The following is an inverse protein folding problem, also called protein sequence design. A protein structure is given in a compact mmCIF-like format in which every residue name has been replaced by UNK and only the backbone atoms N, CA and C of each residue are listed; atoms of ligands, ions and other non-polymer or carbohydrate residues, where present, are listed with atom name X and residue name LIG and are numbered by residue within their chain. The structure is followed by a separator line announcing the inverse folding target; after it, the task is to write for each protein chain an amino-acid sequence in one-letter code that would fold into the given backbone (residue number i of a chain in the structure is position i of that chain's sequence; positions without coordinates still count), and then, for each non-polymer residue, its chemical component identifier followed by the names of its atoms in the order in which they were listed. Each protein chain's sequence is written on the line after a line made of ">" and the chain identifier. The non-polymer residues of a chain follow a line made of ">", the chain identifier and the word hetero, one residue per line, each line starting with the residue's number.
data_IF_669083586551
#
_entry.id   IF_669083586551
#
_cell.length_a   1.000
_cell.length_b   1.000
_cell.length_c   1.000
_cell.angle_alpha   90.00
_cell.angle_beta   90.00
_cell.angle_gamma   90.00
#
_symmetry.space_group_name_H-M   'P 1'
#
loop_
_entity.id
_entity.type
_entity.pdbx_description
1 polymer ?
#
# COMPACT_ATOMS: atom_id res chain seq x y z
N UNK A 1 -61.78 0.82 -47.83
CA UNK A 1 -60.98 1.59 -48.03
C UNK A 1 -61.51 2.35 -46.45
N UNK A 2 -60.30 2.68 -46.01
CA UNK A 2 -60.56 3.77 -44.06
C UNK A 2 -60.82 2.32 -42.84
N UNK A 3 -59.17 2.29 -41.96
CA UNK A 3 -59.28 2.06 -40.54
C UNK A 3 -59.23 1.31 -40.08
N UNK A 4 -57.86 0.54 -39.53
CA UNK A 4 -58.02 0.14 -38.31
C UNK A 4 -56.58 0.59 -38.38
N UNK A 5 -55.97 1.08 -37.11
CA UNK A 5 -54.65 1.38 -36.49
C UNK A 5 -54.68 0.77 -35.22
N UNK A 6 -53.85 -0.19 -35.19
CA UNK A 6 -53.16 -0.59 -33.98
C UNK A 6 -52.30 0.03 -32.92
N UNK A 7 -53.20 0.10 -31.95
CA UNK A 7 -51.94 0.51 -30.72
C UNK A 7 -52.65 0.87 -29.71
N UNK A 8 -52.25 0.27 -28.54
CA UNK A 8 -51.16 0.10 -27.58
C UNK A 8 -51.35 -0.59 -26.92
N UNK A 9 -49.96 -0.94 -26.07
CA UNK A 9 -50.32 -2.03 -24.62
C UNK A 9 -50.02 -3.29 -25.12
N UNK A 10 -49.09 -3.85 -25.40
CA UNK A 10 -48.97 -5.88 -24.92
C UNK A 10 -47.37 -6.58 -25.02
N UNK A 11 -46.32 -5.21 -25.38
CA UNK A 11 -44.94 -5.73 -24.96
C UNK A 11 -44.48 -5.64 -23.41
N UNK A 12 -45.10 -5.36 -22.70
CA UNK A 12 -45.15 -4.89 -21.20
C UNK A 12 -44.33 -5.96 -20.44
N UNK A 13 -43.99 -7.23 -20.86
CA UNK A 13 -43.49 -8.59 -20.08
C UNK A 13 -42.49 -8.80 -20.21
N UNK A 14 -41.94 -9.06 -21.64
CA UNK A 14 -40.28 -9.91 -21.47
C UNK A 14 -39.38 -8.67 -22.19
N UNK A 15 -39.36 -7.50 -21.72
CA UNK A 15 -37.49 -7.13 -20.94
C UNK A 15 -37.89 -6.52 -19.76
N UNK A 16 -38.07 -7.44 -19.26
CA UNK A 16 -38.62 -6.51 -17.61
C UNK A 16 -37.22 -7.71 -17.06
N UNK A 17 -36.57 -8.04 -17.87
CA UNK A 17 -35.53 -9.54 -17.14
C UNK A 17 -34.17 -8.91 -17.46
N UNK A 18 -33.60 -7.82 -17.88
CA UNK A 18 -32.33 -7.28 -17.75
C UNK A 18 -32.50 -6.05 -17.03
N UNK A 19 -33.48 -5.62 -16.39
CA UNK A 19 -33.55 -4.72 -15.10
C UNK A 19 -33.18 -5.48 -13.73
N UNK A 20 -32.36 -6.36 -13.51
CA UNK A 20 -31.97 -6.49 -11.80
C UNK A 20 -31.01 -5.23 -11.66
N UNK A 21 -31.96 -4.67 -11.02
CA UNK A 21 -31.03 -3.84 -10.55
C UNK A 21 -29.77 -4.38 -9.64
N UNK A 22 -28.65 -4.51 -10.62
CA UNK A 22 -27.97 -4.41 -9.61
C UNK A 22 -27.47 -2.82 -9.03
N UNK A 23 -28.75 -2.81 -7.89
CA UNK A 23 -28.28 -1.66 -7.47
C UNK A 23 -26.80 -2.23 -6.65
N UNK A 24 -25.83 -1.71 -6.69
CA UNK A 24 -24.38 -1.97 -6.25
C UNK A 24 -24.68 -1.25 -5.07
N UNK A 25 -24.55 -1.82 -3.76
CA UNK A 25 -24.36 -1.02 -2.83
C UNK A 25 -23.36 0.22 -2.44
N UNK A 26 -23.90 1.09 -2.51
CA UNK A 26 -23.30 2.84 -2.74
C UNK A 26 -21.63 2.33 -1.54
N UNK A 27 -21.92 1.74 -0.73
CA UNK A 27 -20.65 1.50 0.16
C UNK A 27 -19.63 0.41 -0.69
N UNK A 28 -20.14 -0.34 -1.02
CA UNK A 28 -19.44 -0.95 -1.88
C UNK A 28 -18.58 -0.31 -3.25
N UNK A 29 -19.44 0.61 -3.88
CA UNK A 29 -18.61 1.14 -4.66
C UNK A 29 -18.13 2.38 -4.39
N UNK A 30 -18.07 2.71 -3.08
CA UNK A 30 -17.75 3.54 -2.52
C UNK A 30 -16.09 3.46 -1.96
N UNK A 31 -16.04 1.97 -1.48
CA UNK A 31 -14.58 1.65 -1.25
C UNK A 31 -13.78 0.90 -2.68
N UNK A 32 -14.67 0.42 -3.60
CA UNK A 32 -14.31 0.08 -5.57
C UNK A 32 -13.35 1.70 -5.33
N UNK A 33 -14.10 2.77 -5.45
CA UNK A 33 -13.31 4.14 -6.10
C UNK A 33 -12.67 4.57 -5.19
N UNK A 34 -12.22 4.04 -3.74
CA UNK A 34 -11.27 4.31 -2.71
C UNK A 34 -10.13 3.28 -3.47
N UNK A 35 -10.26 2.22 -3.64
CA UNK A 35 -9.10 0.81 -3.61
C UNK A 35 -8.20 1.52 -5.40
N UNK A 36 -9.16 2.25 -6.00
CA UNK A 36 -9.25 2.21 -7.69
C UNK A 36 -7.67 3.53 -7.19
N UNK A 37 -8.36 4.67 -6.50
CA UNK A 37 -7.40 5.92 -6.05
C UNK A 37 -6.23 5.58 -5.27
N UNK A 38 -6.46 4.64 -4.44
CA UNK A 38 -4.99 4.41 -4.21
C UNK A 38 -4.27 3.38 -4.73
N UNK A 39 -4.72 2.88 -5.72
CA UNK A 39 -4.32 1.90 -6.41
C UNK A 39 -2.50 1.86 -6.73
N UNK A 40 -2.50 2.77 -7.01
CA UNK A 40 -1.19 4.23 -7.60
C UNK A 40 -0.37 4.07 -6.25
N UNK A 41 -0.75 4.57 -5.29
CA UNK A 41 -0.36 4.46 -3.81
C UNK A 41 0.60 4.06 -3.15
N UNK A 42 0.22 2.71 -3.67
CA UNK A 42 1.53 1.88 -3.09
C UNK A 42 2.91 1.02 -4.10
N UNK A 43 2.52 1.08 -5.41
CA UNK A 43 3.66 0.70 -6.47
C UNK A 43 4.26 1.91 -5.96
N UNK A 44 3.88 3.24 -6.23
CA UNK A 44 5.15 4.14 -6.44
C UNK A 44 5.23 4.32 -4.78
N UNK A 45 5.15 4.34 -3.69
CA UNK A 45 5.95 4.31 -1.98
C UNK A 45 6.58 2.99 -2.68
N UNK A 46 6.41 2.12 -2.88
CA UNK A 46 7.33 1.19 -2.65
C UNK A 46 8.11 0.93 -3.16
N UNK A 47 8.05 1.95 -4.90
CA UNK A 47 9.41 2.16 -5.85
C UNK A 47 10.31 2.79 -5.06
N UNK A 48 10.11 3.94 -4.33
CA UNK A 48 10.57 5.01 -3.58
C UNK A 48 11.43 4.55 -2.08
N UNK A 49 10.55 3.16 -1.81
CA UNK A 49 11.51 2.51 -0.95
C UNK A 49 12.44 1.85 -1.46
N UNK A 50 12.20 1.28 -2.40
CA UNK A 50 13.64 0.52 -3.37
C UNK A 50 14.92 1.34 -3.55
N UNK A 51 14.50 2.46 -4.12
CA UNK A 51 15.68 3.48 -4.62
C UNK A 51 16.26 4.41 -3.61
N UNK A 52 15.36 3.99 -2.71
CA UNK A 52 16.37 5.30 -1.35
C UNK A 52 17.23 3.33 -0.72
N UNK A 53 16.92 2.56 -0.95
CA UNK A 53 17.77 1.55 -0.34
C UNK A 53 17.07 0.65 0.98
N UNK A 54 15.64 1.80 1.35
CA UNK A 54 15.32 0.98 2.64
C UNK A 54 15.09 -0.33 2.70
N UNK A 55 14.27 -1.07 1.68
CA UNK A 55 14.74 -2.54 1.88
C UNK A 55 15.91 -3.07 2.39
N UNK A 56 16.77 -3.08 1.38
CA UNK A 56 18.17 -3.51 1.65
C UNK A 56 18.62 -3.21 3.18
N UNK A 57 19.10 -2.06 3.56
CA UNK A 57 18.83 -1.70 4.66
C UNK A 57 18.55 -2.63 5.85
N UNK A 58 17.06 -3.22 5.88
CA UNK A 58 16.11 -3.41 6.96
C UNK A 58 16.50 -5.13 7.08
N UNK A 59 16.55 -5.52 5.30
CA UNK A 59 16.98 -7.24 5.40
C UNK A 59 18.39 -7.34 5.94
N UNK A 60 19.29 -6.23 5.37
CA UNK A 60 20.77 -6.17 6.08
C UNK A 60 21.37 -6.14 7.95
N UNK A 61 20.34 -5.27 8.15
CA UNK A 61 19.96 -6.53 8.99
C UNK A 61 19.40 -7.19 10.30
N UNK A 62 19.01 -8.35 9.43
CA UNK A 62 19.36 -9.49 9.84
C UNK A 62 18.17 -9.92 10.56
N UNK A 63 16.95 -9.26 10.58
CA UNK A 63 16.18 -9.99 11.92
C UNK A 63 16.52 -8.53 13.08
N UNK A 64 17.14 -7.86 13.39
CA UNK A 64 17.27 -6.55 13.96
C UNK A 64 16.03 -5.82 14.23
N UNK A 65 15.36 -5.43 14.83
CA UNK A 65 13.88 -4.41 15.08
C UNK A 65 14.81 -3.14 14.74
N UNK A 66 14.75 -2.39 14.07
CA UNK A 66 15.32 -0.78 13.68
C UNK A 66 14.03 -0.14 14.07
N UNK A 67 14.95 1.65 14.49
CA UNK A 67 13.81 2.57 14.33
C UNK A 67 13.89 3.35 12.67
N UNK A 68 12.66 4.44 12.81
CA UNK A 68 12.72 4.94 11.50
C UNK A 68 14.17 5.49 11.54
N UNK A 69 14.79 6.37 12.43
CA UNK A 69 16.05 7.05 13.21
C UNK A 69 17.32 5.91 12.76
N UNK A 70 16.98 4.69 12.91
CA UNK A 70 18.24 3.77 12.55
C UNK A 70 18.52 3.75 11.28
N UNK A 71 17.12 3.39 10.61
CA UNK A 71 17.11 2.75 9.38
C UNK A 71 17.86 4.51 8.73
N UNK A 72 17.09 5.53 8.54
CA UNK A 72 17.65 6.63 7.76
C UNK A 72 19.14 7.17 8.33
N UNK A 73 19.87 6.41 9.30
CA UNK A 73 21.11 6.17 9.36
C UNK A 73 21.68 5.69 8.86
N UNK A 74 21.48 4.41 8.32
CA UNK A 74 22.03 3.51 7.35
C UNK A 74 21.63 3.33 6.41
N UNK A 75 21.04 4.11 5.28
CA UNK A 75 20.69 4.15 4.14
C UNK A 75 21.67 5.16 3.65
N UNK A 76 22.16 4.27 2.02
CA UNK A 76 23.23 4.77 1.21
C UNK A 76 23.32 6.09 1.38
N UNK A 77 22.35 7.22 1.02
CA UNK A 77 22.18 8.33 0.95
C UNK A 77 22.07 9.05 2.23
N UNK A 78 22.85 9.56 3.19
CA UNK A 78 22.37 10.49 4.31
C UNK A 78 21.45 11.63 4.18
N UNK A 79 19.87 11.51 4.84
CA UNK A 79 19.04 12.90 4.66
C UNK A 79 19.50 13.82 5.27
N UNK A 80 20.18 15.13 4.36
CA UNK A 80 20.04 16.55 4.80
C UNK A 80 18.76 17.27 5.57
N UNK A 81 17.65 16.51 5.31
CA UNK A 81 16.18 16.85 6.41
C UNK A 81 16.11 16.45 7.25
N UNK A 82 15.96 17.52 8.57
CA UNK A 82 15.69 16.82 9.59
C UNK A 82 14.72 16.24 10.04
N UNK A 83 14.21 16.31 9.31
CA UNK A 83 12.52 15.31 8.99
C UNK A 83 12.33 14.27 8.58
N UNK A 84 13.49 14.02 8.17
CA UNK A 84 13.42 12.55 7.25
C UNK A 84 13.49 11.67 8.15
N UNK A 85 13.23 11.19 8.81
CA UNK A 85 13.15 10.19 9.91
C UNK A 85 11.48 10.21 10.23
N UNK A 86 11.18 11.08 10.59
CA UNK A 86 9.16 11.31 10.45
C UNK A 86 8.60 10.81 9.09
N UNK A 87 9.48 11.18 7.88
CA UNK A 87 8.59 10.82 6.87
C UNK A 87 8.95 9.91 6.24
N UNK A 88 10.05 8.98 6.85
CA UNK A 88 10.83 7.55 6.74
C UNK A 88 9.59 6.62 7.41
N UNK A 89 9.30 7.07 8.59
CA UNK A 89 8.20 6.38 9.98
C UNK A 89 7.08 6.17 8.74
N UNK A 90 6.57 7.00 8.32
CA UNK A 90 4.99 7.25 7.67
C UNK A 90 4.73 6.06 6.49
N UNK A 91 6.47 6.75 6.09
CA UNK A 91 6.18 5.07 4.26
C UNK A 91 7.07 3.85 5.16
N UNK A 92 7.20 3.60 6.20
CA UNK A 92 7.71 1.69 6.96
C UNK A 92 5.94 1.50 7.69
N UNK A 93 5.50 2.80 8.00
CA UNK A 93 4.26 2.57 8.73
C UNK A 93 3.00 1.69 7.66
N UNK A 94 2.70 2.59 6.22
CA UNK A 94 2.89 1.87 4.46
C UNK A 94 3.05 0.57 4.52
N UNK A 95 3.91 0.52 4.07
CA UNK A 95 4.42 -0.56 4.24
C UNK A 95 4.07 -1.92 4.98
N UNK A 96 4.46 -1.46 6.31
CA UNK A 96 3.83 -2.92 7.22
C UNK A 96 2.40 -3.37 6.88
N UNK A 97 1.71 -2.31 7.11
CA UNK A 97 0.23 -2.34 6.45
C UNK A 97 0.01 -3.38 5.39
N UNK A 98 0.80 -2.99 4.15
CA UNK A 98 0.89 -3.84 3.09
C UNK A 98 1.68 -5.49 3.24
N UNK A 99 1.64 -6.27 4.57
CA UNK A 99 2.78 -6.96 4.81
C UNK A 99 4.16 -7.38 4.28
N UNK A 100 4.52 -6.18 3.38
CA UNK A 100 6.62 -5.85 3.20
C UNK A 100 7.13 -5.65 4.36
N UNK A 101 6.71 -5.46 5.63
CA UNK A 101 7.26 -5.23 6.87
C UNK A 101 6.70 -5.56 7.85
N UNK A 102 7.47 -5.81 9.03
CA UNK A 102 6.61 -6.20 10.46
C UNK A 102 6.72 -4.73 11.09
N UNK A 103 5.63 -4.18 12.04
CA UNK A 103 6.37 -3.21 12.97
C UNK A 103 5.52 -3.60 14.58
N UNK A 104 6.64 -2.91 15.40
CA UNK A 104 6.06 -3.20 17.00
C UNK A 104 5.97 -2.11 17.28
N UNK A 105 5.42 -1.27 18.86
CA UNK A 105 5.15 -0.13 19.18
C UNK A 105 6.18 -0.37 20.29
N UNK A 106 7.23 -0.01 20.93
CA UNK A 106 8.21 0.07 21.90
C UNK A 106 7.58 1.28 23.01
N UNK A 107 7.23 1.02 24.26
CA UNK A 107 6.69 1.85 24.80
C UNK A 107 8.53 2.87 25.08
N UNK A 108 9.04 3.83 25.29
CA UNK A 108 10.15 4.56 26.36
C UNK A 108 9.28 4.69 27.80
N UNK A 109 10.27 4.23 28.13
CA UNK A 109 10.39 3.58 29.43
C UNK A 109 10.57 4.86 30.64
N UNK A 110 9.60 4.19 31.87
CA UNK A 110 9.99 4.82 32.72
C UNK A 110 9.29 5.87 33.20
N UNK A 111 9.10 7.57 32.24
CA UNK A 111 9.04 8.25 32.62
C UNK A 111 7.47 9.43 32.63
N UNK A 112 6.52 8.39 32.03
CA UNK A 112 5.06 8.67 32.20
C UNK A 112 4.54 9.63 31.36
N UNK A 113 5.73 10.46 30.90
CA UNK A 113 5.24 11.32 29.63
C UNK A 113 4.16 10.70 28.49
N UNK A 114 3.01 10.44 28.88
CA UNK A 114 1.95 10.09 28.04
C UNK A 114 2.08 10.33 26.40
N UNK A 115 2.59 9.02 25.32
CA UNK A 115 2.95 9.20 23.98
C UNK A 115 3.77 8.69 23.52
N UNK A 116 4.33 8.95 23.83
CA UNK A 116 5.82 8.45 22.97
C UNK A 116 6.65 6.93 23.13
N UNK A 117 5.74 6.25 22.28
CA UNK A 117 5.95 5.18 21.63
C UNK A 117 6.48 5.05 20.65
N UNK A 118 8.43 4.61 20.31
CA UNK A 118 8.85 4.49 19.60
C UNK A 118 8.66 2.70 18.66
N UNK A 119 8.42 3.12 17.27
CA UNK A 119 7.99 2.53 16.51
C UNK A 119 9.33 1.34 15.98
N UNK A 120 9.29 0.56 16.01
CA UNK A 120 10.43 -0.28 15.62
C UNK A 120 10.04 -1.72 14.53
N UNK A 121 10.97 -1.59 13.37
CA UNK A 121 10.58 -2.23 11.91
C UNK A 121 11.78 -3.18 11.91
N UNK A 122 10.95 -4.37 11.38
CA UNK A 122 11.92 -5.63 10.57
C UNK A 122 11.63 -6.28 9.45
N UNK A 123 12.32 -6.83 8.41
CA UNK A 123 11.94 -6.93 7.11
C UNK A 123 11.02 -8.48 7.42
N UNK A 124 9.90 -8.60 7.10
CA UNK A 124 8.83 -9.83 5.95
C UNK A 124 9.95 -10.46 5.44
N UNK A 125 9.66 -12.17 4.88
CA UNK A 125 10.71 -12.94 4.46
C UNK A 125 10.18 -12.09 2.33
N UNK A 126 8.93 -11.96 2.41
CA UNK A 126 8.65 -11.02 1.02
C UNK A 126 9.63 -10.32 0.62
N UNK A 127 10.26 -9.44 1.30
CA UNK A 127 11.67 -8.55 1.07
C UNK A 127 12.72 -9.20 0.57
N UNK A 128 13.34 -10.15 0.42
CA UNK A 128 14.17 -11.15 0.10
C UNK A 128 14.00 -11.08 -1.95
N UNK A 129 12.62 -10.97 -1.97
CA UNK A 129 12.73 -11.09 -3.62
C UNK A 129 12.85 -9.74 -3.82
N UNK A 130 12.83 -8.54 -3.71
CA UNK A 130 13.15 -6.98 -4.22
C UNK A 130 14.57 -6.82 -3.95
N UNK A 131 15.18 -8.03 -3.21
CA UNK A 131 16.59 -7.25 -2.95
C UNK A 131 17.60 -6.90 -4.58
N UNK A 132 18.36 -6.11 -4.36
CA UNK A 132 19.04 -5.54 -5.87
C UNK A 132 20.56 -6.34 -5.76
N UNK A 133 20.08 -8.02 -6.11
CA UNK A 133 21.25 -9.05 -6.41
C UNK A 133 22.10 -8.82 -7.40
N UNK A 134 21.69 -7.98 -8.47
CA UNK A 134 22.46 -7.65 -10.09
C UNK A 134 21.29 -8.28 -10.89
N UNK A 135 22.18 -8.10 -12.04
CA UNK A 135 21.63 -8.54 -13.64
C UNK A 135 21.22 -10.33 -13.46
N UNK A 136 20.25 -10.65 -13.00
CA UNK A 136 20.25 -11.70 -13.70
C UNK A 136 19.68 -12.89 -12.12
N UNK A 137 19.35 -11.98 -11.62
CA UNK A 137 19.01 -12.45 -9.84
C UNK A 137 17.86 -13.25 -9.54
N UNK A 138 16.49 -12.83 -10.66
CA UNK A 138 15.38 -13.39 -10.47
C UNK A 138 14.57 -12.37 -9.62
N UNK A 139 15.50 -11.31 -9.14
CA UNK A 139 14.66 -9.84 -8.38
C UNK A 139 13.67 -9.59 -9.28
N UNK A 140 12.75 -9.03 -8.31
CA UNK A 140 11.17 -8.57 -8.73
C UNK A 140 11.74 -7.07 -8.42
N UNK A 141 12.74 -6.55 -8.19
CA UNK A 141 13.07 -4.86 -7.68
C UNK A 141 13.39 -4.67 -9.24
N UNK A 142 13.80 -5.23 -10.41
CA UNK A 142 14.05 -4.75 -11.56
C UNK A 142 12.90 -3.81 -12.34
N UNK A 143 11.45 -4.78 -11.68
CA UNK A 143 10.15 -4.10 -12.50
C UNK A 143 9.73 -2.58 -11.75
N UNK A 144 10.48 -2.37 -11.12
CA UNK A 144 9.94 -0.97 -10.23
C UNK A 144 11.18 0.09 -10.60
N UNK A 145 12.48 -0.07 -11.14
CA UNK A 145 13.60 0.61 -11.48
C UNK A 145 13.38 0.92 -13.06
#
# INVERSE_FOLDING_TARGET
>A
MTNYLPDPLTTSTKLSLIKEEERFDEETLSLQAERILYSVTFPMVFKTALELGVIDTIVAAQGVWLSASDIALRLPTKPTNPKAPVLLDRMLVFLASNSILTSRMVEAGENGQTGNGERLYASEPVCMFFLNRGEGSGSLASLFM
#
